data_IF_570519023896
#
_entry.id   IF_570519023896
#
_cell.length_a   1.000
_cell.length_b   1.000
_cell.length_c   1.000
_cell.angle_alpha   90.00
_cell.angle_beta   90.00
_cell.angle_gamma   90.00
#
_symmetry.space_group_name_H-M   'P 1'
#
loop_
_entity.id
_entity.type
_entity.pdbx_description
1 polymer ?
#
# COMPACT_ATOMS: atom_id res chain seq x y z
N UNK A 1 -31.26 -4.96 -5.00
CA UNK A 1 -31.15 -4.81 -3.81
C UNK A 1 -30.09 -5.03 -3.09
N UNK A 2 -29.06 -3.65 -2.99
CA UNK A 2 -28.06 -3.11 -2.78
C UNK A 2 -27.40 -2.26 -1.06
N UNK A 3 -28.19 -2.78 -0.55
CA UNK A 3 -28.23 -1.84 1.02
C UNK A 3 -28.62 -2.51 2.18
N UNK A 4 -28.36 -4.00 2.43
CA UNK A 4 -27.85 -4.20 3.78
C UNK A 4 -26.26 -4.42 4.19
N UNK A 5 -25.93 -3.36 4.71
CA UNK A 5 -24.79 -3.75 5.33
C UNK A 5 -24.29 -4.85 5.50
N UNK A 6 -22.72 -6.09 5.55
CA UNK A 6 -23.06 -7.34 5.99
C UNK A 6 -23.13 -7.48 7.52
N UNK A 7 -24.32 -8.32 8.20
CA UNK A 7 -24.27 -8.23 9.40
C UNK A 7 -23.47 -9.32 9.62
N UNK A 8 -22.51 -10.04 9.97
CA UNK A 8 -21.38 -10.71 9.79
C UNK A 8 -20.35 -9.99 10.59
N UNK A 9 -19.94 -8.75 9.67
CA UNK A 9 -18.48 -7.67 10.38
C UNK A 9 -19.67 -6.56 11.56
N UNK A 10 -21.12 -6.16 11.32
CA UNK A 10 -21.60 -4.86 12.00
C UNK A 10 -21.29 -4.68 13.08
N UNK A 11 -20.88 -5.77 14.11
CA UNK A 11 -20.47 -5.04 15.69
C UNK A 11 -19.35 -5.28 16.16
N UNK A 12 -18.06 -5.92 14.52
CA UNK A 12 -16.69 -5.12 14.67
C UNK A 12 -15.81 -3.92 14.94
N UNK A 13 -15.05 -4.41 15.38
CA UNK A 13 -14.21 -2.89 16.06
C UNK A 13 -13.88 -2.06 14.87
N UNK A 14 -14.51 -0.49 15.11
CA UNK A 14 -14.44 0.62 13.70
C UNK A 14 -15.41 -0.14 12.80
N UNK A 15 -16.31 -0.90 12.71
CA UNK A 15 -17.33 -1.46 11.43
C UNK A 15 -18.28 -0.53 11.04
N UNK A 16 -18.88 -0.05 12.78
CA UNK A 16 -20.58 -0.01 13.17
C UNK A 16 -20.86 1.21 12.44
N UNK A 17 -19.76 2.35 11.97
CA UNK A 17 -20.12 3.12 10.78
C UNK A 17 -19.40 4.26 10.78
N UNK A 18 -19.33 5.06 9.43
CA UNK A 18 -18.33 5.45 9.24
C UNK A 18 -17.91 6.99 10.30
N UNK A 19 -18.57 7.23 11.14
CA UNK A 19 -17.87 8.25 12.08
C UNK A 19 -16.27 7.78 12.76
N UNK A 20 -15.93 6.58 12.99
CA UNK A 20 -14.69 6.44 13.86
C UNK A 20 -13.49 6.42 12.59
N UNK A 21 -13.63 6.14 11.43
CA UNK A 21 -12.57 6.24 10.77
C UNK A 21 -12.79 7.01 10.00
N UNK A 22 -13.58 8.11 9.53
CA UNK A 22 -13.59 9.53 9.03
C UNK A 22 -12.55 9.96 10.26
N UNK A 23 -12.59 10.32 11.89
CA UNK A 23 -12.13 10.72 12.58
C UNK A 23 -10.78 10.12 12.60
N UNK A 24 -10.29 9.33 12.10
CA UNK A 24 -8.78 8.93 12.31
C UNK A 24 -7.97 9.48 11.17
N UNK A 25 -9.28 8.86 10.17
CA UNK A 25 -8.25 9.97 8.87
C UNK A 25 -8.23 11.37 8.73
N UNK A 26 -9.02 12.11 9.70
CA UNK A 26 -9.14 13.68 9.41
C UNK A 26 -7.51 14.01 10.64
N UNK A 27 -7.71 13.12 11.97
CA UNK A 27 -6.81 13.77 12.79
C UNK A 27 -5.43 12.98 12.05
N UNK A 28 -5.48 11.94 11.51
CA UNK A 28 -4.24 11.43 10.39
C UNK A 28 -3.54 12.51 9.84
N UNK A 29 -4.51 13.46 9.11
CA UNK A 29 -4.16 14.33 7.58
C UNK A 29 -3.69 15.84 8.53
N UNK A 30 -4.74 15.87 9.80
CA UNK A 30 -4.49 17.01 10.64
C UNK A 30 -2.79 16.94 11.23
N UNK A 31 -2.58 15.94 11.50
CA UNK A 31 -1.15 15.48 12.33
C UNK A 31 -0.31 15.36 10.75
N UNK A 32 -0.57 15.31 10.46
CA UNK A 32 0.47 14.61 9.14
C UNK A 32 0.92 16.23 8.39
N UNK A 33 0.09 16.91 7.55
CA UNK A 33 0.18 17.90 7.18
C UNK A 33 0.61 19.25 8.24
N UNK A 34 0.14 19.50 9.30
CA UNK A 34 -0.12 20.33 9.75
C UNK A 34 0.75 20.18 11.43
N UNK A 35 0.04 19.16 12.09
CA UNK A 35 0.47 19.90 13.53
C UNK A 35 1.93 18.75 13.84
N UNK A 36 1.92 18.22 13.55
CA UNK A 36 3.06 17.40 13.80
C UNK A 36 4.43 18.15 13.06
N UNK A 37 4.45 18.18 12.27
CA UNK A 37 5.31 19.11 11.52
C UNK A 37 5.62 20.53 12.57
N UNK A 38 4.43 20.99 12.48
CA UNK A 38 4.73 22.33 13.82
C UNK A 38 5.29 22.16 14.97
N UNK A 39 4.56 21.16 15.74
CA UNK A 39 5.60 20.72 16.75
C UNK A 39 6.98 20.26 16.70
N UNK A 40 7.15 19.27 15.46
CA UNK A 40 8.83 19.27 15.66
C UNK A 40 9.81 20.08 15.19
N UNK A 41 9.30 21.33 14.34
CA UNK A 41 9.66 22.63 13.96
C UNK A 41 11.29 22.93 14.81
N UNK A 42 10.85 23.01 16.03
CA UNK A 42 11.96 23.45 17.40
C UNK A 42 12.90 22.63 17.76
N UNK A 43 11.97 21.26 17.68
CA UNK A 43 13.03 19.85 18.19
C UNK A 43 13.74 19.14 17.19
N UNK A 44 14.67 18.37 18.07
CA UNK A 44 15.47 17.64 17.31
C UNK A 44 14.57 16.02 16.81
N UNK A 45 15.20 15.57 15.75
CA UNK A 45 14.67 14.88 15.14
C UNK A 45 14.84 13.37 15.99
N UNK A 46 13.61 12.69 16.69
CA UNK A 46 13.81 11.66 17.62
C UNK A 46 14.83 10.24 16.37
N UNK A 47 15.30 9.63 17.28
CA UNK A 47 16.33 8.27 17.25
C UNK A 47 15.25 6.99 17.28
N UNK A 48 14.60 6.77 16.45
CA UNK A 48 13.40 5.37 16.20
C UNK A 48 14.11 4.08 15.92
N UNK A 49 15.30 4.22 15.83
CA UNK A 49 15.78 2.94 14.98
C UNK A 49 15.29 1.38 15.37
N UNK A 50 15.22 1.21 17.04
CA UNK A 50 14.72 0.12 16.94
C UNK A 50 13.52 0.14 17.04
N UNK A 51 12.44 1.21 17.76
CA UNK A 51 11.35 0.75 16.84
C UNK A 51 11.07 0.55 15.54
N UNK A 52 11.61 1.31 14.82
CA UNK A 52 11.05 1.08 13.14
C UNK A 52 11.33 -0.21 13.14
N UNK A 53 12.71 -1.23 13.38
CA UNK A 53 13.34 -2.35 13.33
C UNK A 53 12.07 -3.15 13.59
N UNK A 54 11.41 -2.74 14.82
CA UNK A 54 10.52 -4.22 15.44
C UNK A 54 9.03 -3.58 15.02
N UNK A 55 8.92 -2.65 14.49
CA UNK A 55 7.10 -2.14 13.78
C UNK A 55 7.72 -2.70 12.10
N UNK A 56 8.30 -2.50 11.55
CA UNK A 56 8.59 -3.06 10.46
C UNK A 56 8.48 -4.54 10.43
N UNK A 57 9.12 -5.50 11.36
CA UNK A 57 9.08 -6.81 11.41
C UNK A 57 7.52 -6.96 11.44
N UNK A 58 7.44 -6.53 12.17
CA UNK A 58 5.41 -6.65 12.63
C UNK A 58 4.55 -6.76 11.34
N UNK A 59 4.94 -5.42 10.84
CA UNK A 59 4.14 -5.45 9.24
C UNK A 59 4.29 -6.60 8.16
N UNK A 60 5.60 -7.02 8.36
CA UNK A 60 6.25 -8.15 7.54
C UNK A 60 5.51 -9.15 7.88
N UNK A 61 5.45 -9.73 9.74
CA UNK A 61 4.54 -10.93 9.94
C UNK A 61 3.00 -10.76 9.30
N UNK A 62 2.73 -9.40 9.53
CA UNK A 62 0.91 -9.29 9.17
C UNK A 62 0.62 -9.39 8.04
N UNK A 63 1.81 -8.82 7.39
CA UNK A 63 1.53 -9.20 5.58
C UNK A 63 1.50 -10.44 5.25
N UNK A 64 2.22 -11.39 5.51
CA UNK A 64 2.32 -12.68 5.80
C UNK A 64 1.18 -13.11 6.24
N UNK A 65 0.99 -13.23 7.31
CA UNK A 65 -0.69 -13.91 7.46
C UNK A 65 -1.58 -13.48 6.83
N UNK A 66 -1.85 -12.05 6.02
CA UNK A 66 -3.13 -12.03 5.28
C UNK A 66 -2.61 -12.30 3.69
N UNK A 67 -1.55 -12.18 3.65
CA UNK A 67 -1.41 -13.61 2.13
C UNK A 67 -2.08 -14.79 2.73
N UNK A 68 -1.02 -15.43 3.55
CA UNK A 68 -1.56 -16.84 4.19
C UNK A 68 -3.28 -17.24 4.27
N UNK A 69 -3.52 -16.36 4.81
CA UNK A 69 -5.64 -16.15 5.17
C UNK A 69 -6.01 -15.92 3.78
N UNK A 70 -5.57 -15.24 2.99
CA UNK A 70 -6.19 -14.89 1.63
C UNK A 70 -6.12 -15.88 0.79
N UNK A 71 -4.92 -16.77 0.43
CA UNK A 71 -4.73 -17.86 -0.33
C UNK A 71 -5.82 -18.64 0.01
N UNK A 72 -5.68 -19.00 2.09
CA UNK A 72 -6.23 -20.50 2.16
C UNK A 72 -7.69 -20.00 2.51
N UNK A 73 -8.20 -18.90 2.05
CA UNK A 73 -9.58 -18.42 2.33
C UNK A 73 -10.46 -18.78 1.01
N UNK A 74 -9.59 -19.11 -0.08
CA UNK A 74 -9.96 -19.16 -1.70
C UNK A 74 -9.10 -19.28 -2.49
N UNK A 75 -8.58 -18.30 -2.78
CA UNK A 75 -7.55 -17.72 -4.08
C UNK A 75 -6.41 -19.07 -4.32
N UNK A 76 -6.33 -20.21 -3.51
CA UNK A 76 -5.50 -21.14 -3.52
C UNK A 76 -6.42 -22.82 -4.09
N UNK A 77 -7.42 -22.99 -3.79
CA UNK A 77 -8.41 -23.59 -4.00
C UNK A 77 -9.53 -23.29 -4.35
N UNK A 78 -10.70 -22.30 -4.39
CA UNK A 78 -12.01 -22.24 -4.29
C UNK A 78 -12.36 -21.53 -5.39
N UNK A 79 -11.59 -20.05 -5.65
CA UNK A 79 -11.83 -18.87 -6.16
C UNK A 79 -11.86 -19.56 -7.57
N UNK A 80 -12.63 -18.20 -8.39
CA UNK A 80 -12.35 -18.50 -9.94
C UNK A 80 -11.56 -17.18 -9.77
N UNK A 81 -10.13 -16.68 -10.97
CA UNK A 81 -10.08 -15.78 -11.55
C UNK A 81 -10.61 -15.06 -12.33
N UNK A 82 -11.36 -15.34 -12.90
CA UNK A 82 -12.18 -14.64 -13.72
C UNK A 82 -13.46 -13.86 -13.31
N UNK A 83 -14.04 -14.84 -12.41
CA UNK A 83 -15.43 -13.87 -11.86
C UNK A 83 -15.49 -14.84 -10.29
N UNK A 84 -15.15 -13.62 -9.37
CA UNK A 84 -15.87 -14.42 -7.98
C UNK A 84 -16.79 -13.31 -7.25
N UNK A 85 -17.79 -13.61 -7.03
CA UNK A 85 -18.72 -12.78 -6.67
C UNK A 85 -18.70 -13.18 -5.24
N UNK A 86 -18.95 -12.54 -4.29
CA UNK A 86 -19.30 -12.13 -3.00
C UNK A 86 -20.13 -13.47 -1.90
N UNK A 87 -19.41 -13.88 -1.28
CA UNK A 87 -19.80 -15.18 -0.48
C UNK A 87 -20.59 -14.38 0.93
N UNK A 88 -22.00 -14.20 1.04
CA UNK A 88 -22.71 -13.68 2.28
C UNK A 88 -22.98 -14.76 3.42
N UNK A 89 -22.37 -16.19 2.74
CA UNK A 89 -23.01 -17.25 3.90
C UNK A 89 -21.78 -17.01 5.26
N UNK A 90 -22.67 -17.98 6.14
CA UNK A 90 -21.60 -18.35 7.34
C UNK A 90 -21.08 -19.57 6.93
N UNK A 91 -21.13 -19.68 5.77
CA UNK A 91 -19.81 -20.67 5.87
C UNK A 91 -18.58 -20.52 6.16
N UNK A 92 -17.25 -21.52 7.00
CA UNK A 92 -16.40 -21.20 7.66
C UNK A 92 -14.95 -20.58 6.73
N UNK A 93 -15.39 -21.14 5.38
CA UNK A 93 -14.17 -20.60 4.85
C UNK A 93 -14.89 -19.14 4.27
N UNK A 94 -16.12 -19.23 3.90
CA UNK A 94 -16.56 -17.41 3.53
C UNK A 94 -16.39 -16.66 5.15
N UNK A 95 -16.50 -17.28 6.60
CA UNK A 95 -16.47 -16.54 7.35
C UNK A 95 -14.52 -16.42 7.21
N UNK A 96 -13.69 -17.39 7.05
CA UNK A 96 -12.59 -16.76 7.22
C UNK A 96 -11.78 -15.80 6.18
N UNK A 97 -12.08 -15.42 5.24
CA UNK A 97 -12.41 -14.72 4.23
C UNK A 97 -12.68 -13.51 4.62
N UNK A 98 -13.91 -13.40 4.94
CA UNK A 98 -14.28 -12.27 6.16
C UNK A 98 -13.41 -11.57 6.95
N UNK A 99 -12.90 -12.09 7.70
CA UNK A 99 -12.21 -12.01 8.50
C UNK A 99 -10.40 -11.48 8.07
N UNK A 100 -9.97 -12.30 7.05
CA UNK A 100 -8.75 -11.69 6.79
C UNK A 100 -8.95 -10.22 6.01
N UNK A 101 -10.17 -10.02 5.34
CA UNK A 101 -10.42 -8.68 4.66
C UNK A 101 -10.59 -7.71 6.32
N UNK A 102 -11.10 -8.21 7.27
CA UNK A 102 -11.05 -7.34 8.11
C UNK A 102 -9.77 -7.09 8.88
N UNK A 103 -8.57 -7.79 8.74
CA UNK A 103 -7.40 -7.54 9.23
C UNK A 103 -6.43 -6.70 8.33
N UNK A 104 -6.98 -6.88 6.53
CA UNK A 104 -6.54 -6.09 6.43
C UNK A 104 -6.49 -4.48 6.62
N UNK A 105 -7.89 -4.39 6.56
CA UNK A 105 -8.02 -3.05 6.99
C UNK A 105 -7.20 -2.43 8.42
N UNK A 106 -7.37 -3.70 9.31
CA UNK A 106 -6.58 -3.22 10.76
C UNK A 106 -4.95 -3.17 10.25
N UNK A 107 -4.79 -3.60 9.61
CA UNK A 107 -3.01 -3.76 9.04
C UNK A 107 -3.10 -2.05 8.39
N UNK A 108 -4.04 -1.63 7.55
CA UNK A 108 -4.36 -0.38 6.90
C UNK A 108 -4.32 0.87 8.16
N UNK A 109 -4.59 0.85 9.14
CA UNK A 109 -4.96 1.43 10.17
C UNK A 109 -3.92 1.92 11.28
N UNK A 110 -2.68 0.84 11.11
CA UNK A 110 -1.61 1.05 11.75
C UNK A 110 -0.36 1.13 10.68
N UNK A 111 -0.46 0.97 9.19
CA UNK A 111 0.44 1.57 8.47
C UNK A 111 0.76 3.13 8.76
N UNK A 112 -0.88 3.40 9.13
CA UNK A 112 -1.26 5.78 9.09
C UNK A 112 0.30 6.20 10.06
N UNK A 113 1.20 4.67 11.19
CA UNK A 113 1.98 5.05 11.96
C UNK A 113 3.33 5.21 11.13
N UNK A 114 3.31 5.19 9.56
CA UNK A 114 4.40 5.35 9.26
C UNK A 114 4.82 6.89 8.65
N UNK A 115 3.57 7.01 8.18
CA UNK A 115 3.62 9.12 8.22
C UNK A 115 4.03 9.66 9.70
N UNK A 116 3.31 9.16 10.80
CA UNK A 116 4.01 9.68 11.93
C UNK A 116 4.98 9.76 12.31
N UNK A 117 6.29 8.21 12.06
CA UNK A 117 7.54 8.13 12.10
C UNK A 117 7.85 9.06 11.45
N UNK A 118 7.93 9.31 10.12
CA UNK A 118 8.29 10.40 9.46
C UNK A 118 8.52 12.03 9.43
N UNK A 119 6.99 12.16 10.18
CA UNK A 119 7.39 13.81 10.82
C UNK A 119 8.17 13.49 12.14
N UNK A 120 8.41 12.50 12.96
CA UNK A 120 9.02 12.71 13.68
C UNK A 120 10.52 12.52 13.68
N UNK A 121 11.15 12.01 12.74
CA UNK A 121 12.40 12.01 11.58
C UNK A 121 12.72 12.91 11.30
N UNK A 122 11.55 13.97 11.17
CA UNK A 122 11.66 15.01 10.31
C UNK A 122 12.36 14.77 8.59
N UNK A 123 11.82 13.59 7.89
CA UNK A 123 11.83 13.30 7.14
C UNK A 123 10.44 13.58 5.86
N UNK A 124 10.04 14.79 5.90
CA UNK A 124 9.07 15.48 5.08
C UNK A 124 9.63 15.27 3.93
N UNK A 125 10.21 15.30 3.55
CA UNK A 125 10.01 14.63 1.91
C UNK A 125 9.80 13.23 1.41
N UNK A 126 9.21 12.45 2.38
CA UNK A 126 9.00 10.69 2.43
C UNK A 126 7.37 11.16 2.60
N UNK A 127 6.56 12.40 3.26
CA UNK A 127 5.44 12.51 3.37
C UNK A 127 5.17 13.31 2.03
N UNK A 128 5.02 12.49 0.64
CA UNK A 128 4.85 12.87 -0.61
C UNK A 128 3.21 13.21 -0.59
N UNK A 129 2.35 14.12 -1.57
CA UNK A 129 1.61 13.91 -1.93
C UNK A 129 0.77 12.23 -2.19
N UNK A 130 1.77 11.22 -3.42
CA UNK A 130 1.13 10.20 -3.62
C UNK A 130 0.92 9.57 -2.20
N UNK A 131 1.81 9.05 -1.01
CA UNK A 131 2.24 8.43 0.23
C UNK A 131 0.68 9.17 1.05
N UNK A 132 0.30 10.46 1.48
CA UNK A 132 -0.22 10.66 1.81
C UNK A 132 -1.98 10.06 1.05
N UNK A 133 -2.04 10.39 -0.10
CA UNK A 133 -3.01 9.98 -1.10
C UNK A 133 -3.56 8.10 -1.12
N UNK A 134 -2.59 7.90 -0.92
CA UNK A 134 -2.48 6.23 -0.64
C UNK A 134 -3.09 5.96 0.76
N UNK A 135 -2.21 6.64 1.99
CA UNK A 135 -2.73 6.48 2.99
C UNK A 135 -4.00 6.51 3.48
N UNK A 136 -4.48 7.90 3.18
CA UNK A 136 -5.79 8.18 3.13
C UNK A 136 -7.14 7.41 2.76
N UNK A 137 -6.61 7.18 1.23
CA UNK A 137 -8.01 6.57 0.85
C UNK A 137 -7.57 4.89 0.89
N UNK A 138 -6.95 4.47 1.25
CA UNK A 138 -6.81 2.55 1.29
C UNK A 138 -7.10 2.37 2.57
N UNK A 139 -7.22 2.57 3.70
CA UNK A 139 -7.90 1.76 4.85
C UNK A 139 -9.34 2.74 4.78
N UNK A 140 -9.83 3.90 4.04
CA UNK A 140 -11.48 3.88 3.66
C UNK A 140 -11.69 2.93 2.37
N UNK A 141 -11.02 2.65 1.33
CA UNK A 141 -11.96 1.73 0.98
C UNK A 141 -11.83 0.21 1.07
N UNK A 142 -10.61 -0.11 2.04
CA UNK A 142 -10.84 -1.18 3.40
C UNK A 142 -11.85 -1.24 3.96
N UNK A 143 -11.76 -0.15 5.02
CA UNK A 143 -13.44 -0.32 5.71
C UNK A 143 -14.88 -0.54 5.21
N UNK A 144 -14.58 0.20 3.26
CA UNK A 144 -16.04 -0.04 2.79
C UNK A 144 -15.80 -1.57 2.15
N UNK A 145 -14.74 -2.45 2.35
CA UNK A 145 -14.20 -3.53 1.92
C UNK A 145 -15.37 -4.54 2.68
N UNK A 146 -14.78 -4.61 4.25
CA UNK A 146 -15.04 -5.13 5.13
C UNK A 146 -16.89 -5.11 5.33
N UNK A 147 -17.40 -3.70 5.35
CA UNK A 147 -18.54 -3.77 5.74
C UNK A 147 -19.40 -4.07 4.63
N UNK A 148 -19.22 -4.17 3.38
CA UNK A 148 -20.20 -4.10 1.46
C UNK A 148 -19.95 -5.19 1.25
N UNK A 149 -17.98 -5.60 1.49
CA UNK A 149 -18.08 -6.37 0.41
C UNK A 149 -16.47 -7.52 1.04
N UNK A 150 -16.95 -8.33 1.76
CA UNK A 150 -15.92 -8.89 2.61
C UNK A 150 -15.88 -10.20 2.40
N UNK A 151 -15.19 -10.02 0.80
CA UNK A 151 -14.78 -11.32 -0.26
C UNK A 151 -14.97 -11.56 -1.63
N UNK A 152 -14.61 -12.36 -2.19
CA UNK A 152 -15.02 -12.21 -4.13
C UNK A 152 -13.75 -11.48 -4.62
N UNK A 153 -13.88 -11.01 -5.53
CA UNK A 153 -13.24 -10.86 -7.03
C UNK A 153 -12.54 -9.38 -6.51
N UNK A 154 -12.85 -8.54 -5.32
CA UNK A 154 -11.57 -7.31 -4.83
C UNK A 154 -10.67 -7.89 -4.06
N UNK A 155 -10.84 -9.20 -3.31
CA UNK A 155 -9.83 -9.62 -2.26
C UNK A 155 -8.77 -9.93 -3.05
N UNK A 156 -8.48 -10.44 -3.83
CA UNK A 156 -7.04 -10.63 -4.70
C UNK A 156 -5.85 -9.41 -4.75
N UNK A 157 -6.46 -8.50 -4.54
CA UNK A 157 -5.78 -6.89 -4.47
C UNK A 157 -5.28 -7.10 -3.33
N UNK A 158 -6.13 -7.58 -2.03
CA UNK A 158 -5.49 -7.15 -0.67
C UNK A 158 -4.51 -8.75 -0.88
N UNK A 159 -4.47 -9.87 -0.97
CA UNK A 159 -3.15 -10.31 -1.43
C UNK A 159 -2.21 -10.02 -1.98
N UNK A 160 -2.16 -9.80 -3.16
CA UNK A 160 -1.29 -9.30 -3.72
C UNK A 160 -1.02 -7.75 -3.40
N UNK A 161 -1.35 -7.01 -2.71
CA UNK A 161 -1.07 -5.95 -1.98
C UNK A 161 -0.13 -6.32 -0.41
N UNK A 162 -0.89 -7.40 0.27
CA UNK A 162 -0.28 -7.83 1.47
C UNK A 162 1.32 -8.19 0.94
N UNK A 163 1.80 -9.03 -0.17
CA UNK A 163 2.53 -9.95 -0.80
C UNK A 163 3.90 -8.79 -0.77
N UNK A 164 2.91 -7.51 -1.41
CA UNK A 164 4.92 -6.56 -2.27
C UNK A 164 4.73 -5.88 -0.39
N UNK A 165 3.87 -6.25 0.21
CA UNK A 165 3.97 -5.37 1.59
C UNK A 165 5.24 -6.06 1.99
N UNK A 166 5.29 -7.28 1.97
CA UNK A 166 6.35 -8.42 2.71
C UNK A 166 7.14 -7.51 2.16
N UNK A 167 7.92 -7.28 1.24
CA UNK A 167 9.33 -7.10 0.48
C UNK A 167 8.80 -5.85 0.95
N UNK A 168 8.66 -5.25 0.37
CA UNK A 168 8.42 -3.23 0.63
C UNK A 168 8.80 -3.69 2.51
N UNK A 169 8.51 -3.47 3.58
CA UNK A 169 8.50 -3.53 4.61
C UNK A 169 9.52 -4.57 5.34
N UNK A 170 10.19 -5.52 4.61
CA UNK A 170 11.64 -6.08 4.58
C UNK A 170 12.81 -5.07 4.17
N UNK A 171 12.83 -4.35 3.44
CA UNK A 171 13.49 -3.64 2.88
C UNK A 171 13.65 -2.32 3.56
N UNK A 172 12.53 -1.74 4.50
CA UNK A 172 11.95 -0.70 5.20
C UNK A 172 12.94 -0.85 6.76
N UNK A 173 12.77 -2.32 6.82
CA UNK A 173 13.62 -2.62 8.39
C UNK A 173 14.78 -3.17 8.06
N UNK A 174 15.37 -3.59 6.81
CA UNK A 174 16.69 -3.42 6.78
C UNK A 174 17.51 -1.95 6.14
N UNK A 175 16.83 -1.14 5.97
CA UNK A 175 17.28 0.52 6.05
C UNK A 175 16.75 0.74 7.16
N UNK A 176 16.56 0.40 8.26
CA UNK A 176 16.63 1.12 9.22
C UNK A 176 17.64 0.98 10.56
N UNK A 177 18.62 -0.51 9.82
CA UNK A 177 20.17 -1.09 10.73
C UNK A 177 20.99 0.40 10.00
N UNK A 178 20.74 1.26 9.38
CA UNK A 178 21.70 2.82 9.71
C UNK A 178 22.47 2.27 8.00
N UNK A 179 23.42 3.58 7.87
CA UNK A 179 24.26 3.29 6.65
C UNK A 179 24.80 2.49 6.28
N UNK A 180 25.66 1.37 6.94
CA UNK A 180 26.32 0.21 6.73
C UNK A 180 24.97 -0.81 5.83
N UNK A 181 24.10 -0.61 5.68
CA UNK A 181 23.03 -1.50 4.95
C UNK A 181 23.05 -0.88 3.98
N UNK A 182 22.75 0.31 3.50
CA UNK A 182 22.64 1.22 2.32
C UNK A 182 23.26 0.38 0.67
N UNK A 183 24.56 -0.15 0.95
CA UNK A 183 25.40 -0.62 -0.24
C UNK A 183 24.87 -1.56 -0.35
N UNK A 184 23.72 -2.81 0.45
CA UNK A 184 23.23 -4.38 -0.16
C UNK A 184 21.91 -4.02 -0.15
N UNK A 185 21.34 -2.61 -0.46
CA UNK A 185 20.20 -2.15 -0.40
C UNK A 185 19.68 -1.31 -2.34
N UNK A 186 20.66 -2.71 -3.25
CA UNK A 186 21.17 -2.04 -4.34
C UNK A 186 19.23 -1.97 -5.33
N UNK A 187 19.11 -3.09 -4.79
CA UNK A 187 17.30 -3.59 -5.24
C UNK A 187 16.62 -2.44 -5.31
N UNK A 188 16.06 -1.44 -4.11
CA UNK A 188 15.26 -0.71 -4.00
C UNK A 188 14.58 -0.27 -5.77
N UNK A 189 15.62 -0.16 -6.78
CA UNK A 189 14.29 0.31 -7.85
C UNK A 189 13.12 -0.86 -8.21
N UNK A 190 14.18 -1.98 -8.21
CA UNK A 190 13.38 -3.42 -8.19
C UNK A 190 11.52 -3.72 -7.39
N UNK A 191 11.62 -2.90 -6.18
CA UNK A 191 10.77 -3.03 -5.75
C UNK A 191 9.72 -2.21 -6.16
N UNK A 192 10.03 -0.77 -6.66
CA UNK A 192 9.52 0.23 -7.39
C UNK A 192 8.87 -0.71 -8.45
N UNK A 193 9.64 -1.13 -9.34
CA UNK A 193 9.11 -1.86 -10.23
C UNK A 193 7.88 -2.70 -10.14
N UNK A 194 7.78 -3.82 -8.79
CA UNK A 194 7.25 -4.52 -8.29
C UNK A 194 5.67 -4.03 -7.97
N UNK A 195 6.09 -2.51 -7.10
CA UNK A 195 4.55 -2.28 -7.41
C UNK A 195 4.18 -1.63 -8.29
N UNK A 196 4.16 -1.31 -9.29
CA UNK A 196 4.01 -0.83 -10.55
C UNK A 196 3.07 -2.26 -11.46
N UNK A 197 3.80 -3.12 -11.20
CA UNK A 197 3.31 -4.35 -11.75
C UNK A 197 2.50 -4.58 -10.74
N UNK A 198 2.21 -4.55 -9.77
CA UNK A 198 0.96 -5.27 -8.83
C UNK A 198 0.36 -4.27 -9.57
N UNK A 199 -0.01 -3.35 -9.26
CA UNK A 199 -1.15 -2.08 -9.83
C UNK A 199 -1.75 -2.11 -11.26
N UNK A 200 -1.24 -2.67 -12.12
CA UNK A 200 -1.37 -3.63 -13.54
C UNK A 200 -1.79 -4.61 -13.17
N UNK A 201 -1.33 -5.40 -12.58
CA UNK A 201 -2.00 -7.14 -12.27
C UNK A 201 -3.16 -6.56 -11.90
N UNK A 202 -3.52 -6.04 -10.86
CA UNK A 202 -4.64 -5.74 -10.12
C UNK A 202 -5.97 -4.60 -11.13
N UNK A 203 -5.22 -3.79 -11.60
CA UNK A 203 -6.33 -2.88 -13.03
C UNK A 203 -6.70 -3.98 -13.86
N UNK A 204 -5.71 -4.72 -14.45
CA UNK A 204 -6.35 -5.90 -15.93
C UNK A 204 -7.59 -6.64 -14.53
N UNK A 205 -7.11 -7.15 -13.59
CA UNK A 205 -8.20 -8.30 -13.03
C UNK A 205 -9.09 -7.86 -12.46
N UNK A 206 -9.14 -6.62 -12.05
CA UNK A 206 -10.73 -5.95 -11.54
C UNK A 206 -11.16 -5.40 -12.56
N UNK A 207 -10.72 -5.31 -14.26
CA UNK A 207 -10.98 -4.86 -15.39
C UNK A 207 -12.37 -5.59 -16.13
N UNK A 208 -11.87 -7.09 -15.74
CA UNK A 208 -12.92 -8.64 -16.00
C UNK A 208 -13.93 -8.29 -15.94
N UNK A 209 -14.19 -7.98 -14.95
CA UNK A 209 -15.94 -8.08 -14.08
C UNK A 209 -16.81 -7.30 -14.67
N UNK A 210 -16.12 -6.13 -15.61
CA UNK A 210 -17.01 -5.09 -16.57
C UNK A 210 -17.19 -5.65 -17.52
N UNK A 211 -16.50 -6.82 -17.98
CA UNK A 211 -16.89 -7.26 -19.32
C UNK A 211 -17.66 -8.55 -19.30
N UNK A 212 -17.25 -9.44 -18.28
CA UNK A 212 -18.30 -10.60 -18.20
C UNK A 212 -19.29 -11.17 -17.52
N UNK A 213 -20.14 -10.42 -17.77
CA UNK A 213 -21.73 -10.44 -16.74
C UNK A 213 -21.20 -11.31 -15.46
N UNK A 214 -20.52 -10.51 -14.97
CA UNK A 214 -19.93 -11.30 -13.88
C UNK A 214 -20.92 -10.39 -11.96
N UNK A 215 -21.34 -11.40 -11.59
CA UNK A 215 -22.52 -10.89 -10.23
C UNK A 215 -21.58 -10.06 -9.21
N UNK A 216 -20.94 -9.32 -9.48
CA UNK A 216 -20.09 -8.64 -8.41
C UNK A 216 -20.46 -7.14 -8.79
N UNK A 217 -20.25 -6.60 -7.51
CA UNK A 217 -20.91 -4.73 -7.89
C UNK A 217 -19.76 -4.23 -8.82
N UNK A 218 -20.35 -3.75 -10.39
CA UNK A 218 -19.10 -2.95 -10.82
C UNK A 218 -18.56 -1.70 -10.24
N UNK A 219 -19.62 -1.07 -9.52
CA UNK A 219 -19.30 0.82 -9.30
C UNK A 219 -17.77 0.71 -8.65
N UNK A 220 -17.91 -0.18 -7.33
CA UNK A 220 -16.47 -0.51 -6.39
C UNK A 220 -15.23 -1.03 -7.83
N UNK A 221 -15.42 -1.90 -8.50
CA UNK A 221 -14.56 -2.01 -9.30
C UNK A 221 -13.76 -0.88 -10.39
N UNK A 222 -15.12 -0.40 -10.94
CA UNK A 222 -14.69 0.94 -11.67
C UNK A 222 -13.87 2.15 -10.81
N UNK A 223 -14.04 2.51 -9.61
CA UNK A 223 -13.34 3.16 -8.55
C UNK A 223 -12.25 2.25 -8.39
N UNK A 224 -11.98 1.24 -8.56
CA UNK A 224 -10.25 0.54 -8.56
C UNK A 224 -9.88 0.65 -9.46
N UNK A 225 -9.94 0.18 -10.70
CA UNK A 225 -9.20 0.60 -12.16
C UNK A 225 -9.00 1.96 -12.36
N UNK A 226 -10.09 2.87 -12.09
CA UNK A 226 -9.24 4.67 -11.88
C UNK A 226 -8.33 4.54 -10.70
N UNK A 227 -8.18 3.88 -9.63
CA UNK A 227 -7.36 4.49 -8.72
C UNK A 227 -6.17 3.37 -8.87
N UNK A 228 -6.26 2.16 -9.41
CA UNK A 228 -5.27 1.73 -10.16
C UNK A 228 -4.40 2.40 -11.27
N UNK A 229 -4.96 3.23 -11.78
CA UNK A 229 -4.46 4.61 -13.76
C UNK A 229 -3.79 5.72 -12.92
N UNK A 230 -4.61 6.00 -11.54
CA UNK A 230 -3.81 7.05 -10.53
C UNK A 230 -2.71 6.87 -10.11
N UNK A 231 -2.48 5.42 -9.57
CA UNK A 231 -1.10 4.79 -9.13
C UNK A 231 -0.15 4.55 -10.06
N UNK A 232 -0.36 4.09 -10.90
CA UNK A 232 0.42 3.55 -12.20
C UNK A 232 0.79 5.36 -12.57
N UNK A 233 0.27 5.89 -12.58
CA UNK A 233 0.79 7.64 -13.45
C UNK A 233 1.81 8.02 -11.98
N UNK A 234 1.39 8.02 -10.92
CA UNK A 234 1.98 8.33 -9.99
C UNK A 234 3.48 7.50 -9.93
N UNK A 235 3.40 6.44 -9.72
CA UNK A 235 4.68 5.30 -9.19
C UNK A 235 5.20 5.93 -10.58
N UNK A 236 4.87 5.81 -11.89
CA UNK A 236 5.73 6.13 -12.63
C UNK A 236 6.29 7.07 -13.07
N UNK A 237 5.25 8.35 -12.87
CA UNK A 237 6.19 9.64 -12.65
C UNK A 237 7.34 9.55 -11.49
N UNK A 238 7.09 9.30 -10.18
CA UNK A 238 8.12 8.97 -9.43
C UNK A 238 9.48 7.96 -9.95
N UNK A 239 9.51 6.95 -10.58
CA UNK A 239 10.16 6.29 -11.33
C UNK A 239 11.24 7.06 -12.25
N UNK A 240 10.26 7.82 -13.07
CA UNK A 240 11.76 8.24 -14.59
C UNK A 240 11.95 9.25 -13.74
N UNK A 241 11.50 10.43 -12.46
CA UNK A 241 12.36 11.33 -12.01
C UNK A 241 13.56 10.74 -11.40
N UNK A 242 13.11 9.74 -10.45
CA UNK A 242 14.28 9.47 -9.89
C UNK A 242 15.24 8.47 -9.67
N UNK A 243 15.28 7.42 -10.97
CA UNK A 243 15.59 6.44 -11.33
C UNK A 243 16.29 6.85 -13.13
N UNK A 244 15.29 7.26 -13.57
CA UNK A 244 15.79 7.50 -15.65
C UNK A 244 16.32 8.75 -15.70
N UNK A 245 15.82 10.17 -15.39
CA UNK A 245 16.19 11.26 -15.13
C UNK A 245 17.83 11.48 -14.35
N UNK A 246 17.79 10.45 -13.28
CA UNK A 246 19.22 10.75 -12.38
C UNK A 246 20.12 10.08 -13.47
N UNK A 247 19.53 8.73 -13.75
CA UNK A 247 20.29 7.94 -14.87
C UNK A 247 21.09 8.92 -15.84
N UNK A 248 20.17 9.23 -16.60
CA UNK A 248 20.50 10.08 -17.87
C UNK A 248 21.70 11.50 -17.93
N UNK A 249 21.53 12.24 -15.92
CA UNK A 249 22.58 13.22 -15.92
C UNK A 249 23.67 12.47 -15.41
N UNK A 250 23.30 11.42 -14.35
CA UNK A 250 24.49 10.69 -14.29
C UNK A 250 25.69 10.46 -15.67
N UNK A 251 25.08 9.60 -16.73
CA UNK A 251 25.36 9.47 -17.80
C UNK A 251 26.31 10.67 -19.16
N UNK A 252 25.34 11.84 -18.88
CA UNK A 252 25.77 13.24 -19.38
C UNK A 252 26.94 13.57 -18.48
N UNK A 253 27.17 13.76 -16.96
CA UNK A 253 28.48 14.09 -16.47
C UNK A 253 29.81 13.18 -16.72
N UNK A 254 29.57 11.92 -17.01
CA UNK A 254 30.71 11.25 -17.25
C UNK A 254 31.08 11.19 -18.60
N UNK A 255 30.18 11.56 -19.61
CA UNK A 255 30.78 11.76 -21.12
C UNK A 255 31.24 13.22 -20.93
N UNK A 256 30.97 14.32 -20.66
CA UNK A 256 31.62 15.52 -20.18
C UNK A 256 32.64 15.60 -20.16
N UNK A 257 32.72 14.61 -18.72
CA UNK A 257 34.40 14.43 -17.95
C UNK A 257 35.32 13.61 -19.05
N UNK A 258 34.59 13.04 -19.55
CA UNK A 258 35.44 12.29 -20.79
C UNK A 258 35.96 12.41 -21.47
N UNK A 259 35.03 13.90 -22.32
CA UNK A 259 35.50 14.82 -23.18
C UNK A 259 36.89 15.91 -23.12
N UNK A 260 36.05 16.66 -21.63
CA UNK A 260 36.73 17.56 -21.20
C UNK A 260 38.55 16.62 -20.44
N UNK A 261 38.71 15.31 -20.33
CA UNK A 261 39.78 14.52 -20.37
C UNK A 261 40.88 14.62 -21.01
N UNK A 262 39.95 14.66 -22.90
CA UNK A 262 40.95 14.39 -23.84
C UNK A 262 41.34 15.32 -24.06
N UNK A 263 40.47 16.71 -24.27
CA UNK A 263 40.82 17.64 -24.79
C UNK A 263 42.36 18.43 -24.01
N UNK A 264 41.97 18.15 -22.63
CA UNK A 264 43.66 18.38 -22.05
C UNK A 264 45.01 17.45 -22.39
N UNK A 265 44.47 16.84 -22.84
CA UNK A 265 45.36 15.64 -23.76
C UNK A 265 46.25 16.01 -24.75
N UNK A 266 45.58 16.55 -25.96
CA UNK A 266 45.92 17.66 -26.86
C UNK A 266 47.33 19.21 -27.22
#
# INVERSE_FOLDING_TARGET
MYNKNDPRTKDWFLISGPGPILTILITYLYFSLSAGPKYMRDKKSYNLKNTLIVYNFIQVLLSIYIVHEGLMSGWFYHYNFYCQPVDYSNDPVALRMTRAVYTYFVCKLIELLDTVFFVLRKKEKQISFLHVYHHGLMPLAAWIAVRWLPGGHGTLLGVINSFVHIIMYTYYMLAAFGPQMQPYLWWKKYLTSLQLLQFLIVGIHASLVLFNGCNFPKFPIVLLVINAGVFIYLFGSFYVVTYMKSYNVEKKNEQNDSETVKDKSN
#
